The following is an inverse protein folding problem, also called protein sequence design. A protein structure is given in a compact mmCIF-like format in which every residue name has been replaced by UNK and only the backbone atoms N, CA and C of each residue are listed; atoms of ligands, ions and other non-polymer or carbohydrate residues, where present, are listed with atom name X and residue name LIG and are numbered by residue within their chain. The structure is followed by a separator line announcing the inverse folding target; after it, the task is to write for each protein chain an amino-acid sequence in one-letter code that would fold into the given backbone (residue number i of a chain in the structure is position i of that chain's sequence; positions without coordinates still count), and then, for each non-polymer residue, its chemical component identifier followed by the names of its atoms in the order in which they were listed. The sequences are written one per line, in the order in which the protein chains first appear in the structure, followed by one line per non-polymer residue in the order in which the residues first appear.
data_IF_859613192701
#
_entry.id   IF_859613192701
#
_cell.length_a   1.000
_cell.length_b   1.000
_cell.length_c   1.000
_cell.angle_alpha   90.00
_cell.angle_beta   90.00
_cell.angle_gamma   90.00
#
_symmetry.space_group_name_H-M   'P 1'
#
loop_
_entity.id
_entity.type
_entity.pdbx_description
1 polymer ?
#
# COMPACT_ATOMS: atom_id res chain seq x y z
N UNK A 1 -67.29 19.10 -43.18
CA UNK A 1 -68.03 19.02 -44.29
C UNK A 1 -68.11 20.96 -45.21
N UNK A 2 -67.45 21.28 -45.97
CA UNK A 2 -66.94 22.53 -46.54
C UNK A 2 -65.43 22.79 -46.27
N UNK A 3 -64.93 22.86 -47.43
CA UNK A 3 -63.63 23.28 -48.13
C UNK A 3 -63.48 24.65 -48.66
N UNK A 4 -62.47 25.63 -48.25
CA UNK A 4 -61.72 26.28 -49.25
C UNK A 4 -60.96 27.18 -49.48
N UNK A 5 -59.96 27.44 -49.83
CA UNK A 5 -58.72 28.39 -50.46
C UNK A 5 -58.60 30.08 -49.91
N UNK A 6 -57.26 29.75 -50.07
CA UNK A 6 -56.26 31.09 -50.30
C UNK A 6 -55.30 30.88 -49.62
N UNK A 7 -53.86 31.34 -50.18
CA UNK A 7 -53.47 32.31 -51.68
C UNK A 7 -52.09 32.04 -51.77
N UNK A 8 -51.38 31.15 -52.83
CA UNK A 8 -50.48 31.37 -53.67
C UNK A 8 -49.48 32.74 -53.05
N UNK A 9 -48.12 32.49 -52.52
CA UNK A 9 -46.68 33.00 -53.17
C UNK A 9 -45.60 32.16 -53.00
N UNK A 10 -45.45 32.38 -54.18
CA UNK A 10 -44.22 31.42 -54.47
C UNK A 10 -42.65 32.00 -54.00
N UNK A 11 -41.56 32.16 -53.80
CA UNK A 11 -40.47 32.82 -54.54
C UNK A 11 -39.66 31.52 -53.67
N UNK A 12 -38.64 31.19 -55.05
CA UNK A 12 -37.64 30.48 -54.50
C UNK A 12 -36.58 31.02 -54.74
N UNK A 13 -35.49 31.66 -54.03
CA UNK A 13 -34.18 31.95 -54.59
C UNK A 13 -33.15 31.07 -53.83
N UNK A 14 -32.30 30.21 -54.47
CA UNK A 14 -31.55 29.75 -54.12
C UNK A 14 -29.97 30.56 -54.35
N UNK A 15 -29.24 31.09 -53.53
CA UNK A 15 -27.71 31.64 -54.33
C UNK A 15 -26.83 30.74 -53.10
N UNK A 16 -25.39 29.99 -54.13
CA UNK A 16 -24.54 29.41 -53.54
C UNK A 16 -23.30 29.79 -52.81
N UNK A 17 -22.53 29.37 -52.18
CA UNK A 17 -21.31 29.44 -51.62
C UNK A 17 -20.36 30.67 -51.83
N UNK A 18 -20.30 31.17 -50.77
CA UNK A 18 -18.67 31.67 -50.37
C UNK A 18 -18.43 31.58 -48.89
N UNK A 19 -17.70 30.86 -48.06
CA UNK A 19 -16.94 30.80 -46.72
C UNK A 19 -16.04 31.65 -46.35
N UNK A 20 -16.35 31.54 -44.73
CA UNK A 20 -15.15 32.00 -44.20
C UNK A 20 -15.29 31.16 -42.71
N UNK A 21 -14.25 30.73 -42.29
CA UNK A 21 -13.61 30.32 -41.07
C UNK A 21 -13.73 29.38 -40.13
N UNK A 22 -12.72 28.39 -39.79
CA UNK A 22 -12.62 27.67 -39.19
C UNK A 22 -12.71 27.63 -37.64
N UNK A 23 -13.42 27.12 -37.15
CA UNK A 23 -12.84 26.53 -35.44
C UNK A 23 -13.33 25.16 -34.52
N UNK A 24 -11.94 24.65 -34.95
CA UNK A 24 -11.64 23.29 -34.48
C UNK A 24 -12.51 22.97 -33.21
N UNK A 25 -12.90 21.56 -33.17
CA UNK A 25 -13.06 20.64 -32.39
C UNK A 25 -11.85 20.91 -30.82
N UNK A 26 -12.18 20.53 -29.60
CA UNK A 26 -11.89 20.31 -28.33
C UNK A 26 -12.34 19.62 -27.58
N UNK A 27 -11.81 18.02 -27.86
CA UNK A 27 -12.13 16.79 -26.62
C UNK A 27 -11.97 17.31 -25.56
N UNK A 28 -13.22 16.72 -24.19
CA UNK A 28 -12.39 17.58 -23.41
C UNK A 28 -12.00 16.31 -22.79
N UNK A 29 -10.05 16.18 -22.64
CA UNK A 29 -10.01 15.40 -22.09
C UNK A 29 -9.31 15.87 -20.87
N UNK A 30 -9.74 15.27 -19.56
CA UNK A 30 -10.12 15.46 -18.43
C UNK A 30 -8.36 15.04 -17.60
N UNK A 31 -7.87 16.54 -16.96
CA UNK A 31 -6.37 16.81 -16.99
C UNK A 31 -5.66 15.54 -15.85
N UNK A 32 -5.19 13.91 -16.83
CA UNK A 32 -4.32 13.24 -16.00
C UNK A 32 -3.07 13.83 -15.18
N UNK A 33 -3.59 14.06 -13.74
CA UNK A 33 -3.26 14.74 -12.41
C UNK A 33 -2.37 13.83 -11.65
N UNK A 34 -0.59 14.18 -12.34
CA UNK A 34 0.32 13.59 -11.52
C UNK A 34 0.37 12.23 -10.98
N UNK A 35 0.77 11.57 -11.76
CA UNK A 35 1.50 9.92 -11.42
C UNK A 35 2.80 10.49 -10.81
N UNK A 36 3.10 10.35 -9.35
CA UNK A 36 4.45 10.73 -8.41
C UNK A 36 4.99 9.44 -8.91
N UNK A 37 5.90 8.74 -9.48
CA UNK A 37 6.64 7.80 -9.83
C UNK A 37 7.41 7.44 -8.73
N UNK A 38 6.92 7.09 -7.65
CA UNK A 38 8.02 6.54 -6.70
C UNK A 38 8.39 5.40 -6.81
N UNK A 39 9.66 5.59 -7.80
CA UNK A 39 10.51 4.54 -7.24
C UNK A 39 11.27 3.96 -5.89
N UNK A 40 10.77 3.11 -5.42
CA UNK A 40 11.48 2.57 -3.59
C UNK A 40 12.63 3.08 -3.75
N UNK A 41 13.54 4.12 -3.78
CA UNK A 41 14.53 3.90 -3.51
C UNK A 41 14.95 3.02 -1.93
N UNK A 42 15.49 2.27 -2.42
CA UNK A 42 16.36 1.68 -1.71
C UNK A 42 17.65 2.72 -1.13
N UNK A 43 16.85 3.61 -0.09
CA UNK A 43 18.19 4.06 0.02
C UNK A 43 18.70 4.10 1.35
N UNK A 44 20.36 3.55 1.41
CA UNK A 44 21.21 3.38 2.63
C UNK A 44 20.85 4.57 3.02
N UNK A 45 20.89 4.42 4.08
CA UNK A 45 20.68 6.44 5.34
C UNK A 45 21.34 5.59 6.42
N UNK A 46 22.07 6.53 7.15
CA UNK A 46 23.00 6.00 8.57
C UNK A 46 22.28 6.01 9.97
N UNK A 47 22.00 4.52 10.25
CA UNK A 47 22.49 4.43 11.55
C UNK A 47 22.81 5.54 12.56
N UNK A 48 21.59 6.09 13.20
CA UNK A 48 20.80 6.18 15.04
C UNK A 48 21.70 4.58 15.07
N UNK A 49 22.78 5.24 15.87
CA UNK A 49 24.28 3.65 16.61
C UNK A 49 23.39 2.43 16.18
N UNK A 50 24.32 1.83 15.53
CA UNK A 50 23.71 -0.09 14.94
C UNK A 50 23.41 -0.65 16.26
N UNK A 51 22.14 -0.89 16.41
CA UNK A 51 21.94 -2.07 17.69
C UNK A 51 23.36 -3.31 17.10
N UNK A 52 24.16 -3.48 18.06
CA UNK A 52 25.00 -4.46 18.07
C UNK A 52 24.67 -6.02 17.68
N UNK A 53 23.13 -5.94 18.75
CA UNK A 53 22.29 -6.97 18.02
C UNK A 53 21.64 -6.74 16.91
N UNK A 54 21.52 -6.25 16.08
CA UNK A 54 20.90 -5.86 14.79
C UNK A 54 21.41 -7.43 13.97
N UNK A 55 20.22 -7.92 13.72
CA UNK A 55 20.81 -9.20 12.63
C UNK A 55 20.27 -8.49 10.93
N UNK A 56 19.11 -8.17 11.00
CA UNK A 56 18.92 -7.37 10.04
C UNK A 56 18.07 -6.38 10.04
N UNK A 57 17.46 -5.63 8.91
CA UNK A 57 16.52 -5.13 8.55
C UNK A 57 15.72 -4.18 7.64
N UNK A 58 14.89 -3.44 7.43
CA UNK A 58 14.40 -3.33 6.32
C UNK A 58 13.43 -2.08 6.22
N UNK A 59 13.16 -0.94 5.74
CA UNK A 59 12.80 0.44 5.85
C UNK A 59 12.02 0.72 4.36
N UNK A 60 10.51 1.42 4.71
CA UNK A 60 9.63 1.59 3.69
C UNK A 60 8.97 3.16 4.00
N UNK A 61 8.68 3.56 3.04
CA UNK A 61 8.33 5.10 2.92
C UNK A 61 6.73 5.07 3.31
N UNK A 62 6.38 5.99 4.03
CA UNK A 62 4.87 6.36 4.04
C UNK A 62 4.49 6.87 2.49
N UNK A 63 4.04 5.60 1.59
CA UNK A 63 3.80 6.44 0.16
C UNK A 63 1.94 7.26 0.05
N UNK A 64 1.22 6.95 1.59
CA UNK A 64 0.46 8.10 1.88
C UNK A 64 -0.04 8.30 3.35
N UNK A 65 0.27 9.55 3.38
CA UNK A 65 0.35 10.21 4.66
C UNK A 65 -1.37 10.27 5.51
N UNK A 66 -2.19 9.78 4.90
CA UNK A 66 -3.35 9.75 5.63
C UNK A 66 -3.81 9.30 6.80
N UNK A 67 -4.03 10.36 7.82
CA UNK A 67 -3.67 10.18 8.95
C UNK A 67 -4.34 9.00 9.88
N UNK A 68 -5.49 8.39 9.20
CA UNK A 68 -5.99 7.31 9.54
C UNK A 68 -5.06 5.47 9.12
N UNK A 69 -4.49 6.03 7.97
CA UNK A 69 -3.53 4.87 7.27
C UNK A 69 -2.26 5.02 8.52
N UNK A 70 -1.71 5.86 8.77
CA UNK A 70 -0.89 6.03 9.90
C UNK A 70 -0.91 5.77 11.02
N UNK A 71 -2.28 6.19 11.83
CA UNK A 71 -2.48 5.54 12.86
C UNK A 71 -2.54 4.42 12.79
N UNK A 72 -3.42 3.53 11.83
CA UNK A 72 -3.68 2.19 11.53
C UNK A 72 -1.91 1.48 11.87
N UNK A 73 -1.14 1.93 11.45
CA UNK A 73 0.03 1.11 10.94
C UNK A 73 0.98 1.04 12.47
N UNK A 74 0.51 2.33 13.43
CA UNK A 74 1.27 2.86 14.46
C UNK A 74 0.47 1.55 15.21
N UNK A 75 -0.98 1.22 15.33
CA UNK A 75 -1.74 0.54 16.38
C UNK A 75 -0.85 -0.93 15.72
N UNK A 76 -0.78 -1.53 14.96
CA UNK A 76 -0.16 -2.64 14.25
C UNK A 76 1.34 -2.83 14.45
N UNK A 77 2.24 -1.77 15.14
CA UNK A 77 3.44 -1.67 14.97
C UNK A 77 3.22 -1.54 16.41
N UNK A 78 2.57 -1.51 17.18
CA UNK A 78 3.21 -1.27 18.60
C UNK A 78 2.57 -2.76 19.37
N UNK A 79 1.40 -3.48 18.51
CA UNK A 79 1.35 -5.12 18.77
C UNK A 79 2.56 -5.76 18.46
N UNK A 80 3.29 -5.63 17.25
CA UNK A 80 4.07 -6.53 17.11
C UNK A 80 5.51 -6.46 17.53
N UNK A 81 5.46 -4.69 18.21
CA UNK A 81 6.82 -4.69 18.67
C UNK A 81 7.44 -5.23 19.84
N UNK A 82 8.49 -5.78 19.84
CA UNK A 82 8.94 -6.91 21.01
C UNK A 82 8.52 -8.33 21.09
N UNK A 83 7.90 -8.62 20.24
CA UNK A 83 7.81 -9.97 19.57
C UNK A 83 8.95 -10.58 19.61
N UNK A 84 8.66 -11.90 20.72
CA UNK A 84 10.18 -12.32 20.95
C UNK A 84 9.72 -14.05 19.99
N UNK A 85 10.95 -14.34 19.26
CA UNK A 85 10.76 -15.79 18.48
C UNK A 85 11.78 -16.33 18.71
N UNK A 86 11.20 -17.63 19.81
CA UNK A 86 12.59 -18.68 19.95
C UNK A 86 13.14 -19.59 18.44
N UNK A 87 14.15 -20.43 19.14
CA UNK A 87 14.86 -20.88 17.84
C UNK A 87 13.35 -22.32 17.37
N UNK A 88 13.84 -22.22 16.19
CA UNK A 88 12.82 -23.54 15.35
C UNK A 88 11.50 -22.63 15.93
N UNK A 89 11.03 -21.62 16.02
CA UNK A 89 9.71 -21.39 16.19
C UNK A 89 8.93 -20.33 14.85
N UNK A 90 7.98 -20.73 14.58
CA UNK A 90 6.91 -20.05 13.65
C UNK A 90 6.41 -18.69 14.14
N UNK A 91 7.14 -17.93 13.51
CA UNK A 91 6.12 -16.47 13.97
C UNK A 91 4.75 -16.44 12.54
N UNK A 92 4.02 -16.24 13.71
CA UNK A 92 2.69 -15.55 12.37
C UNK A 92 2.28 -14.65 12.56
N UNK A 93 1.92 -13.56 11.76
CA UNK A 93 1.70 -12.07 11.92
C UNK A 93 0.03 -11.66 11.97
N UNK A 94 -0.86 -12.62 11.52
CA UNK A 94 -2.12 -12.68 11.96
C UNK A 94 -2.47 -13.61 13.75
N UNK A 95 -1.82 -13.97 14.05
CA UNK A 95 -1.42 -14.64 15.20
C UNK A 95 -1.31 -13.26 16.50
N UNK A 96 0.19 -12.63 15.95
CA UNK A 96 0.01 -11.64 16.76
C UNK A 96 -1.01 -10.84 16.65
N UNK A 97 -1.57 -10.19 15.53
CA UNK A 97 -2.18 -9.07 15.54
C UNK A 97 -3.65 -9.13 15.57
N UNK A 98 -4.03 -10.22 15.57
CA UNK A 98 -5.64 -10.80 15.25
C UNK A 98 -6.35 -10.07 14.10
N UNK A 99 -7.82 -10.10 14.39
CA UNK A 99 -8.71 -9.38 13.70
C UNK A 99 -8.66 -7.82 14.05
N UNK A 100 -8.61 -6.90 12.56
CA UNK A 100 -8.06 -5.90 12.45
C UNK A 100 -9.57 -4.92 12.54
N UNK A 101 -10.15 -4.46 13.69
CA UNK A 101 -11.59 -4.00 14.64
C UNK A 101 -11.26 -2.54 14.94
N UNK A 102 -12.33 -1.93 14.72
CA UNK A 102 -12.33 -0.33 15.58
C UNK A 102 -12.50 -0.72 16.94
N UNK A 103 -13.08 -1.67 17.45
CA UNK A 103 -12.42 -1.69 18.73
C UNK A 103 -11.22 -1.71 19.35
N UNK A 104 -10.69 -2.43 18.39
CA UNK A 104 -8.98 -2.48 18.50
C UNK A 104 -8.16 -1.35 18.08
N UNK A 105 -8.94 0.02 17.61
CA UNK A 105 -8.06 1.12 17.09
C UNK A 105 -8.09 1.06 16.02
N UNK A 106 -8.29 0.56 14.85
CA UNK A 106 -8.42 0.25 13.41
C UNK A 106 -9.66 1.14 12.75
N UNK A 107 -8.92 1.99 11.97
CA UNK A 107 -9.68 3.61 11.54
C UNK A 107 -9.90 2.33 10.11
N UNK A 108 -11.10 3.29 9.56
CA UNK A 108 -11.26 3.43 8.01
C UNK A 108 -10.09 4.08 7.30
N UNK A 109 -9.43 3.71 6.27
CA UNK A 109 -8.64 4.00 5.06
C UNK A 109 -8.28 3.76 4.05
N UNK A 110 -7.32 4.42 3.49
CA UNK A 110 -7.25 3.98 1.73
C UNK A 110 -6.65 2.35 1.91
N UNK A 111 -7.40 1.62 1.61
CA UNK A 111 -6.42 -0.27 1.49
C UNK A 111 -6.32 -0.15 0.08
N UNK A 112 -5.30 -1.15 -0.44
CA UNK A 112 -5.10 -1.35 -1.85
C UNK A 112 -5.81 -2.51 -2.14
N UNK A 113 -6.79 -2.57 -3.41
CA UNK A 113 -6.99 -3.51 -3.11
C UNK A 113 -7.34 -3.92 -4.71
N UNK A 114 -6.91 -4.92 -5.30
CA UNK A 114 -6.45 -5.40 -6.82
C UNK A 114 -5.89 -4.23 -7.34
N UNK A 115 -4.72 -3.59 -6.86
CA UNK A 115 -3.85 -2.45 -6.92
C UNK A 115 -5.12 -1.19 -7.01
N UNK A 116 -6.04 -1.10 -7.11
CA UNK A 116 -7.47 -0.37 -6.63
C UNK A 116 -6.91 0.37 -5.52
N UNK A 117 -7.49 1.92 -5.19
CA UNK A 117 -7.66 2.18 -3.66
C UNK A 117 -9.28 2.26 -3.40
N UNK A 118 -9.50 1.30 -2.66
CA UNK A 118 -10.34 1.65 -1.75
C UNK A 118 -10.36 1.62 -0.59
N UNK A 119 -12.12 2.19 0.13
CA UNK A 119 -11.89 1.88 1.98
C UNK A 119 -11.44 0.87 2.47
N UNK A 120 -11.46 0.58 3.25
CA UNK A 120 -11.50 -0.65 4.41
C UNK A 120 -10.65 -0.15 5.80
N UNK A 121 -11.28 -1.06 7.00
CA UNK A 121 -10.68 -0.71 7.97
C UNK A 121 -9.21 -1.49 8.33
N UNK A 122 -8.13 -1.01 8.94
CA UNK A 122 -6.89 -1.37 8.65
C UNK A 122 -6.30 -1.04 7.29
N UNK A 123 -6.34 -0.14 6.83
CA UNK A 123 -5.65 0.45 5.75
C UNK A 123 -4.36 0.24 6.28
N UNK A 124 -3.37 0.14 5.88
CA UNK A 124 -1.84 0.13 5.95
C UNK A 124 -0.84 -0.97 6.29
N UNK A 125 -1.77 -1.81 6.78
CA UNK A 125 -1.03 -3.30 7.22
C UNK A 125 -0.50 -4.26 6.40
N UNK A 126 -0.45 -3.99 5.12
CA UNK A 126 0.26 -4.72 4.21
C UNK A 126 1.55 -4.35 3.71
N UNK A 127 1.71 -3.13 4.58
CA UNK A 127 3.35 -2.31 4.41
C UNK A 127 4.04 -2.94 5.42
N UNK A 128 3.47 -3.16 6.53
CA UNK A 128 4.15 -3.73 7.86
C UNK A 128 4.04 -5.11 7.35
N UNK A 129 3.36 -5.87 7.14
CA UNK A 129 3.87 -7.36 6.75
C UNK A 129 5.05 -7.26 5.51
N UNK A 130 5.06 -6.62 4.37
CA UNK A 130 6.02 -6.72 3.30
C UNK A 130 6.98 -6.00 3.91
N UNK A 131 7.04 -5.18 5.27
CA UNK A 131 8.69 -4.58 5.53
C UNK A 131 8.93 -5.51 6.52
N UNK A 132 8.06 -6.05 7.19
CA UNK A 132 8.39 -7.20 8.08
C UNK A 132 9.31 -8.50 7.47
N UNK A 133 8.38 -8.64 6.24
CA UNK A 133 9.24 -9.72 5.42
C UNK A 133 10.26 -9.66 4.96
N UNK A 134 10.91 -8.21 4.43
CA UNK A 134 11.96 -8.22 3.92
C UNK A 134 12.98 -8.10 4.55
N UNK A 135 13.06 -7.81 6.35
CA UNK A 135 13.94 -7.91 7.60
C UNK A 135 13.90 -9.19 7.82
N UNK A 136 12.73 -9.97 7.41
CA UNK A 136 13.11 -11.59 7.68
C UNK A 136 13.62 -12.62 6.78
N UNK A 137 13.44 -12.07 5.37
CA UNK A 137 14.30 -12.89 4.73
C UNK A 137 15.87 -11.93 4.50
N UNK A 138 16.07 -10.72 5.01
CA UNK A 138 17.31 -10.02 4.62
C UNK A 138 18.29 -11.18 6.03
N UNK A 139 17.71 -11.81 7.10
CA UNK A 139 18.06 -12.53 8.18
C UNK A 139 18.20 -13.49 8.40
N UNK A 140 18.20 -14.03 6.59
CA UNK A 140 17.87 -15.60 6.70
C UNK A 140 17.00 -16.73 7.15
N UNK A 141 15.71 -16.09 7.44
CA UNK A 141 14.48 -16.73 8.02
C UNK A 141 13.86 -17.72 7.23
N UNK A 142 13.36 -18.70 7.57
CA UNK A 142 12.90 -19.73 6.65
C UNK A 142 11.09 -19.40 6.54
N UNK A 143 11.24 -18.72 4.91
CA UNK A 143 9.68 -18.05 4.83
C UNK A 143 8.79 -19.15 4.52
N UNK A 144 7.77 -19.48 5.66
CA UNK A 144 6.87 -20.62 5.51
C UNK A 144 5.44 -20.50 4.90
N UNK A 145 4.88 -19.41 5.41
CA UNK A 145 3.64 -18.50 4.14
C UNK A 145 4.08 -17.05 3.79
N UNK A 146 4.02 -16.83 2.25
CA UNK A 146 3.73 -15.50 2.30
C UNK A 146 2.86 -15.40 0.95
N UNK A 147 2.15 -14.33 0.81
CA UNK A 147 1.08 -14.08 -0.32
C UNK A 147 1.75 -13.05 -1.25
N UNK A 148 1.59 -12.80 -2.65
CA UNK A 148 1.86 -11.81 -3.65
C UNK A 148 0.40 -11.04 -3.31
N UNK A 149 0.93 -9.94 -3.78
CA UNK A 149 -0.42 -8.89 -4.41
C UNK A 149 -0.52 -9.17 -5.41
N UNK A 150 -1.65 -9.01 -5.94
CA UNK A 150 -1.86 -9.77 -7.41
C UNK A 150 -1.81 -8.50 -8.73
N UNK A 151 -1.36 -7.08 -8.18
CA UNK A 151 -1.06 -5.72 -8.48
C UNK A 151 0.47 -4.94 -7.94
N UNK A 152 1.66 -4.61 -8.56
CA UNK A 152 2.37 -4.00 -7.75
C UNK A 152 1.75 -2.64 -6.74
N UNK A 153 2.58 -2.61 -5.50
CA UNK A 153 2.66 -1.76 -4.49
C UNK A 153 3.58 -0.86 -4.48
N UNK A 154 3.55 0.43 -4.27
CA UNK A 154 4.19 1.54 -4.50
C UNK A 154 5.20 1.06 -3.23
N UNK A 155 5.13 1.11 -2.33
CA UNK A 155 6.10 0.93 -0.94
C UNK A 155 7.42 -0.59 -1.09
N UNK A 156 7.25 -1.39 -1.79
CA UNK A 156 8.14 -1.88 -2.18
C UNK A 156 8.35 -2.54 -3.87
N UNK A 157 9.63 -2.90 -4.02
CA UNK A 157 9.84 -3.03 -5.41
C UNK A 157 8.87 -4.73 -5.60
N UNK A 158 8.64 -4.96 -7.07
CA UNK A 158 8.34 -6.21 -7.34
C UNK A 158 9.01 -7.52 -6.74
N UNK A 159 8.21 -8.52 -6.13
CA UNK A 159 8.55 -9.44 -5.34
C UNK A 159 8.91 -9.52 -4.13
N UNK A 160 9.33 -8.17 -3.76
CA UNK A 160 9.50 -7.85 -2.20
C UNK A 160 8.30 -7.73 -1.15
N UNK A 161 7.39 -7.75 -1.39
CA UNK A 161 5.77 -7.66 -1.19
C UNK A 161 4.90 -8.64 -0.17
N UNK A 162 4.20 -8.52 0.69
CA UNK A 162 3.79 -9.30 1.87
C UNK A 162 2.02 -9.09 1.76
N UNK A 163 1.04 -9.79 1.09
CA UNK A 163 -0.16 -9.66 1.44
C UNK A 163 -0.52 -10.07 2.71
N UNK A 164 -1.46 -9.90 3.66
CA UNK A 164 -1.79 -10.42 4.72
C UNK A 164 -3.53 -10.06 4.87
N UNK A 165 -4.40 -11.11 5.02
CA UNK A 165 -5.72 -11.19 5.15
C UNK A 165 -6.19 -11.64 6.52
N UNK A 166 -6.44 -11.41 7.09
CA UNK A 166 -7.08 -12.37 8.23
C UNK A 166 -7.66 -13.17 8.14
N UNK A 167 -7.25 -14.77 8.82
CA UNK A 167 -8.36 -15.93 8.48
C UNK A 167 -7.74 -16.26 7.03
N UNK A 168 -7.34 -15.64 6.26
CA UNK A 168 -7.13 -16.11 4.81
C UNK A 168 -5.85 -16.03 4.14
N UNK A 169 -4.68 -14.71 4.73
CA UNK A 169 -3.58 -14.80 3.89
C UNK A 169 -2.60 -14.42 5.26
N UNK A 170 -1.20 -14.80 5.32
CA UNK A 170 -0.70 -14.93 6.35
C UNK A 170 1.07 -14.73 5.81
N UNK A 171 1.51 -14.17 6.92
CA UNK A 171 2.89 -13.95 6.60
C UNK A 171 3.59 -14.59 7.93
N UNK A 172 4.30 -15.98 7.35
CA UNK A 172 4.93 -16.80 8.62
C UNK A 172 6.23 -16.79 8.39
N UNK A 173 7.42 -17.01 9.22
CA UNK A 173 8.42 -17.05 9.11
C UNK A 173 9.13 -18.27 10.47
N UNK A 174 10.11 -18.90 10.09
CA UNK A 174 10.65 -19.75 11.41
C UNK A 174 11.78 -18.94 11.75
N UNK A 175 12.20 -18.75 12.64
CA UNK A 175 12.95 -18.46 13.21
C UNK A 175 14.34 -19.63 12.97
N UNK A 176 15.28 -19.31 12.25
CA UNK A 176 16.41 -20.37 12.19
C UNK A 176 17.39 -20.24 12.84
N UNK A 177 18.07 -19.00 13.89
CA UNK A 177 18.68 -18.86 14.39
C UNK A 177 18.54 -20.14 15.68
N UNK A 178 19.87 -20.37 16.17
CA UNK A 178 20.00 -20.89 17.78
C UNK A 178 19.95 -20.12 18.95
N UNK A 179 19.66 -18.87 18.44
CA UNK A 179 18.91 -18.05 19.70
C UNK A 179 17.87 -17.22 19.55
N UNK A 180 17.14 -16.77 20.32
CA UNK A 180 15.64 -15.59 20.64
C UNK A 180 15.88 -14.71 19.68
N UNK A 181 14.94 -14.40 18.78
CA UNK A 181 15.20 -13.03 18.10
C UNK A 181 13.93 -12.08 18.33
N UNK A 182 14.14 -10.68 18.46
CA UNK A 182 12.98 -9.39 18.81
C UNK A 182 12.81 -8.83 17.47
N UNK A 183 11.47 -8.54 17.72
CA UNK A 183 11.32 -7.61 16.10
C UNK A 183 11.27 -6.66 16.82
N UNK A 184 12.10 -5.39 16.38
CA UNK A 184 11.86 -4.28 16.84
C UNK A 184 11.36 -3.09 15.64
N UNK A 185 10.83 -2.32 15.93
CA UNK A 185 9.92 -1.24 14.87
C UNK A 185 10.16 0.35 15.18
N UNK A 186 10.69 0.68 14.73
CA UNK A 186 10.82 2.42 14.62
C UNK A 186 10.05 2.67 13.47
N UNK A 187 9.01 4.11 13.77
CA UNK A 187 8.09 4.62 13.12
C UNK A 187 8.49 6.21 13.31
N UNK A 188 9.09 6.61 12.11
CA UNK A 188 9.57 8.47 12.26
C UNK A 188 8.00 8.96 11.44
N UNK A 189 8.44 10.23 10.93
CA UNK A 189 7.05 10.40 10.12
C UNK A 189 6.68 10.46 8.39
N UNK A 190 8.35 9.61 8.02
CA UNK A 190 8.52 9.65 6.83
C UNK A 190 8.17 8.05 6.39
N UNK A 191 8.98 7.01 7.36
CA UNK A 191 9.57 5.75 7.53
C UNK A 191 8.88 4.82 8.00
N UNK A 192 9.21 3.51 8.20
CA UNK A 192 8.53 2.73 8.68
C UNK A 192 9.83 2.00 9.12
N UNK A 193 10.65 1.29 9.63
CA UNK A 193 11.85 0.53 9.95
C UNK A 193 11.38 -0.67 11.07
N UNK A 194 12.06 -1.66 10.16
CA UNK A 194 11.58 -3.00 11.01
C UNK A 194 12.79 -3.68 11.23
N UNK A 195 13.58 -3.57 12.40
CA UNK A 195 15.09 -4.60 12.44
C UNK A 195 14.49 -6.12 12.85
N UNK A 196 15.14 -7.00 12.78
CA UNK A 196 15.39 -8.41 13.21
C UNK A 196 16.10 -8.52 14.44
N UNK A 197 16.43 -8.10 15.80
CA UNK A 197 17.23 -8.05 16.94
C UNK A 197 17.42 -9.39 17.87
N UNK A 198 19.12 -9.90 17.75
CA UNK A 198 19.31 -11.07 18.47
C UNK A 198 18.96 -10.30 20.00
N UNK A 199 18.23 -11.21 20.67
CA UNK A 199 17.64 -10.93 21.91
C UNK A 199 18.71 -12.08 22.86
N UNK A 200 19.68 -10.96 23.85
CA UNK A 200 20.39 -11.37 24.75
C UNK A 200 19.34 -11.19 26.05
N UNK A 201 19.84 -12.84 26.98
CA UNK A 201 19.12 -13.40 27.84
C UNK A 201 19.26 -12.35 28.95
N UNK A 202 18.20 -12.08 29.41
CA UNK A 202 18.37 -11.05 31.00
C UNK A 202 18.51 -11.76 32.27
#
# INVERSE_FOLDING_TARGET
MQRYIGCLFCVAVVFILSGCFSEKSIDEQTPMQDTITLTPTVTPVPTEAADKNEISSYTTIFYDKNENRISNIKTASEELNHTVIYPDEVFSFNEVLGKRTKDKGYKEAPILSHGEKAKGTGGGICQISSTLYNAALLADMEIVERHRHSKKVPYVPEGKDATVVYNSKDLKFKNTKDYPVEIVIKITEDEIRISLVKKEES
#
